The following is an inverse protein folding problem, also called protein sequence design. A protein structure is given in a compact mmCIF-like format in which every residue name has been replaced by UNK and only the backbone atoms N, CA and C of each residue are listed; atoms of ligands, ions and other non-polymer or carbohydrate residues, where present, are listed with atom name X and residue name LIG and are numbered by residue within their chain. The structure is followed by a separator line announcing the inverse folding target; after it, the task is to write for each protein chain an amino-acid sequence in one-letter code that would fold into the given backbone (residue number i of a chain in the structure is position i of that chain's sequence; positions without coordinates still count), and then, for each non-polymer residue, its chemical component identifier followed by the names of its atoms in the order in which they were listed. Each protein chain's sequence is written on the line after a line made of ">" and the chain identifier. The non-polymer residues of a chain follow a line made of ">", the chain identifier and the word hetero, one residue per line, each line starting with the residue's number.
data_IF_162392986885
#
_entry.id   IF_162392986885
#
_cell.length_a   1.000
_cell.length_b   1.000
_cell.length_c   1.000
_cell.angle_alpha   90.00
_cell.angle_beta   90.00
_cell.angle_gamma   90.00
#
_symmetry.space_group_name_H-M   'P 1'
#
loop_
_entity.id
_entity.type
_entity.pdbx_description
1 polymer ?
#
# COMPACT_ATOMS: atom_id res chain seq x y z
N UNK A 1 -19.54 -9.28 -5.30
CA UNK A 1 -18.38 -9.13 -4.06
C UNK A 1 -17.05 -8.86 -4.29
N UNK A 2 -16.28 -8.15 -2.70
CA UNK A 2 -14.91 -7.78 -3.48
C UNK A 2 -14.41 -9.04 -2.87
N UNK A 3 -13.09 -8.97 -3.18
CA UNK A 3 -12.10 -10.15 -2.08
C UNK A 3 -10.61 -9.35 -1.80
N UNK A 4 -10.68 -9.40 -0.76
CA UNK A 4 -9.34 -8.72 -0.22
C UNK A 4 -7.96 -9.77 -0.60
N UNK A 5 -6.87 -8.93 -1.07
CA UNK A 5 -5.53 -9.74 -0.93
C UNK A 5 -4.30 -9.16 -0.01
N UNK A 6 -3.83 -9.34 0.40
CA UNK A 6 -2.94 -9.25 1.08
C UNK A 6 -1.47 -9.22 0.42
N UNK A 7 -0.59 -8.13 0.75
CA UNK A 7 0.79 -8.23 0.09
C UNK A 7 1.64 -7.34 1.25
N UNK A 8 2.65 -8.35 1.99
CA UNK A 8 3.65 -7.93 3.11
C UNK A 8 4.41 -7.05 2.36
N UNK A 9 5.02 -5.80 2.58
CA UNK A 9 6.04 -4.95 2.28
C UNK A 9 7.22 -5.13 3.51
N UNK A 10 8.39 -5.68 3.30
CA UNK A 10 9.49 -5.89 4.07
C UNK A 10 10.40 -4.40 3.83
N UNK A 11 11.29 -4.11 4.57
CA UNK A 11 12.28 -2.90 4.42
C UNK A 11 13.66 -3.83 5.26
N UNK A 12 14.53 -2.86 4.65
CA UNK A 12 15.88 -3.76 5.39
C UNK A 12 16.63 -2.66 5.20
N UNK A 13 17.46 -2.30 6.82
CA UNK A 13 18.29 -1.52 7.47
C UNK A 13 19.16 -0.97 6.73
N UNK A 14 20.09 -0.21 6.50
CA UNK A 14 21.18 0.48 6.04
C UNK A 14 21.97 0.35 6.74
N UNK A 15 23.47 0.11 7.02
CA UNK A 15 24.79 0.18 7.68
C UNK A 15 24.78 2.20 7.70
N UNK A 16 25.18 2.15 9.14
CA UNK A 16 25.18 3.75 9.29
C UNK A 16 25.97 4.87 8.28
N UNK A 17 26.96 4.14 7.36
CA UNK A 17 27.95 4.81 6.71
C UNK A 17 26.85 4.80 5.45
N UNK A 18 25.97 4.93 5.17
CA UNK A 18 24.98 5.02 4.41
C UNK A 18 24.32 6.18 4.11
N UNK A 19 23.80 6.72 5.67
CA UNK A 19 22.88 7.37 6.01
C UNK A 19 22.94 8.83 5.23
N UNK A 20 23.75 9.01 5.07
CA UNK A 20 24.05 10.48 4.06
C UNK A 20 24.51 10.15 2.81
N UNK A 21 24.38 9.35 2.07
CA UNK A 21 24.53 9.12 0.73
C UNK A 21 23.44 9.89 -0.25
N UNK A 22 22.19 10.36 0.51
CA UNK A 22 21.50 11.22 -0.15
C UNK A 22 20.70 12.44 0.91
N UNK A 23 20.52 13.41 0.24
CA UNK A 23 19.96 14.19 1.27
C UNK A 23 17.96 14.61 1.42
N UNK A 24 17.88 13.55 0.59
CA UNK A 24 16.08 13.39 0.46
C UNK A 24 16.06 11.74 -0.10
N UNK A 25 14.92 11.27 0.25
CA UNK A 25 14.39 9.88 -0.36
C UNK A 25 14.19 10.13 -2.05
N UNK A 26 14.87 8.88 -2.27
CA UNK A 26 14.72 8.62 -3.88
C UNK A 26 14.19 7.28 -4.67
N UNK A 27 12.98 7.42 -5.30
CA UNK A 27 12.60 6.84 -5.67
C UNK A 27 12.96 6.62 -6.96
N UNK A 28 12.95 5.13 -7.74
CA UNK A 28 12.79 4.88 -9.19
C UNK A 28 11.52 5.33 -10.01
N UNK A 29 11.88 5.51 -11.46
CA UNK A 29 9.93 5.43 -12.00
C UNK A 29 9.60 4.45 -12.29
N UNK A 30 8.61 3.68 -11.89
CA UNK A 30 8.12 2.91 -12.14
C UNK A 30 8.37 1.82 -13.14
N UNK A 31 9.12 0.47 -13.58
CA UNK A 31 8.91 -0.04 -14.64
C UNK A 31 7.93 -0.22 -15.20
N UNK A 32 6.70 -0.56 -14.08
CA UNK A 32 5.23 -0.78 -15.09
C UNK A 32 4.47 -0.11 -13.82
N UNK A 33 4.12 0.34 -14.97
CA UNK A 33 2.34 1.51 -14.40
C UNK A 33 1.78 1.04 -13.62
N UNK A 34 1.19 -0.35 -13.99
CA UNK A 34 -0.28 -0.31 -13.27
C UNK A 34 0.68 -0.76 -11.66
N UNK A 35 1.67 -1.38 -11.21
CA UNK A 35 2.10 -1.89 -10.46
C UNK A 35 2.85 -1.58 -9.36
N UNK A 36 3.10 0.21 -9.49
CA UNK A 36 3.89 1.23 -9.10
C UNK A 36 4.75 0.72 -7.72
N UNK A 37 4.36 -0.07 -6.74
CA UNK A 37 4.39 -0.18 -5.73
C UNK A 37 5.52 -1.47 -5.62
N UNK A 38 6.16 -2.40 -6.83
CA UNK A 38 7.03 -3.24 -6.99
C UNK A 38 8.53 -2.62 -6.72
N UNK A 39 8.57 -1.22 -7.25
CA UNK A 39 9.85 -1.08 -7.21
C UNK A 39 10.48 -0.36 -5.66
N UNK A 40 11.62 -0.58 -5.18
CA UNK A 40 12.02 -0.25 -4.30
C UNK A 40 12.60 1.13 -3.74
N UNK A 41 12.38 1.79 -2.72
CA UNK A 41 12.67 3.15 -2.62
C UNK A 41 14.05 3.11 -1.79
N UNK A 42 14.81 3.99 -1.60
CA UNK A 42 15.47 4.47 -0.50
C UNK A 42 14.80 5.56 -0.04
N UNK A 43 14.79 5.24 1.43
CA UNK A 43 13.89 6.01 2.14
C UNK A 43 14.91 6.57 3.56
N UNK A 44 14.73 7.70 3.31
CA UNK A 44 15.61 8.33 4.89
C UNK A 44 14.05 8.61 5.99
N UNK A 45 14.44 8.05 6.94
CA UNK A 45 13.72 8.47 8.06
C UNK A 45 13.86 9.62 8.89
N UNK A 46 12.91 9.74 9.79
CA UNK A 46 13.33 10.69 10.25
C UNK A 46 14.24 10.99 11.39
N UNK A 47 14.71 9.97 11.95
CA UNK A 47 15.96 9.87 12.57
C UNK A 47 17.17 9.79 12.13
N UNK A 48 16.89 9.95 10.41
CA UNK A 48 18.35 10.02 9.93
C UNK A 48 18.48 8.74 9.58
N UNK A 49 17.68 7.51 9.92
CA UNK A 49 17.89 6.40 9.58
C UNK A 49 17.66 6.26 8.09
N UNK A 50 18.29 5.29 7.56
CA UNK A 50 18.21 4.77 5.77
C UNK A 50 17.69 3.65 5.86
N UNK A 51 16.48 3.25 4.75
CA UNK A 51 16.05 1.82 4.78
C UNK A 51 15.56 1.62 3.25
N UNK A 52 15.75 0.30 2.73
CA UNK A 52 15.77 -0.35 1.27
C UNK A 52 14.22 -0.85 1.33
N UNK A 53 13.39 -0.61 0.28
CA UNK A 53 12.16 -1.14 0.02
C UNK A 53 10.80 -0.29 -0.05
N UNK A 54 9.34 -0.61 0.20
CA UNK A 54 9.41 -2.17 0.37
C UNK A 54 9.61 -3.57 -0.83
N UNK A 55 9.42 -4.56 -1.04
CA UNK A 55 9.27 -5.21 -1.08
C UNK A 55 7.86 -5.65 -1.64
N UNK A 56 7.32 -6.78 -1.98
CA UNK A 56 5.86 -7.34 -2.23
C UNK A 56 5.34 -8.68 -2.15
N UNK A 57 5.76 -9.01 -0.85
CA UNK A 57 5.37 -10.87 -0.56
C UNK A 57 4.07 -11.11 -0.35
N UNK A 58 3.18 -11.79 -1.53
CA UNK A 58 2.13 -12.26 -0.78
C UNK A 58 1.72 -13.12 0.51
N UNK A 59 1.21 -12.74 1.03
CA UNK A 59 0.46 -12.96 2.71
C UNK A 59 -0.80 -13.52 2.53
N UNK A 60 -1.51 -14.53 3.37
CA UNK A 60 -2.53 -14.95 3.59
C UNK A 60 -3.85 -14.63 4.32
N UNK A 61 -3.12 -13.38 5.02
CA UNK A 61 -4.15 -13.13 5.91
C UNK A 61 -3.58 -11.20 6.39
N UNK A 62 -4.53 -10.06 6.70
CA UNK A 62 -3.44 -9.35 6.99
C UNK A 62 -3.04 -9.22 8.07
N UNK A 63 -2.76 -9.95 8.99
CA UNK A 63 -2.37 -10.25 10.29
C UNK A 63 -0.90 -11.21 9.55
N UNK A 64 -0.17 -11.62 8.34
CA UNK A 64 0.51 -12.44 8.08
C UNK A 64 2.31 -11.87 8.19
N UNK A 65 1.99 -11.40 9.80
CA UNK A 65 3.78 -10.72 9.75
C UNK A 65 4.42 -11.94 9.75
N UNK A 66 4.27 -13.07 10.38
CA UNK A 66 4.68 -14.38 10.57
C UNK A 66 4.32 -15.53 9.86
N UNK A 67 5.30 -16.60 9.90
CA UNK A 67 5.36 -17.89 9.19
C UNK A 67 3.93 -18.87 9.42
N UNK A 68 3.68 -18.75 10.83
CA UNK A 68 2.10 -19.77 11.44
C UNK A 68 0.91 -18.95 10.45
N UNK A 69 0.59 -17.64 10.88
CA UNK A 69 -0.42 -17.51 10.71
C UNK A 69 -0.41 -17.47 9.43
N UNK A 70 0.40 -17.03 8.35
CA UNK A 70 0.63 -17.17 6.79
C UNK A 70 -0.14 -18.70 6.56
N UNK A 71 0.68 -19.83 7.26
CA UNK A 71 0.52 -21.81 6.74
C UNK A 71 -1.17 -21.68 6.97
N UNK A 72 -1.40 -21.24 8.36
CA UNK A 72 -2.86 -21.32 9.08
C UNK A 72 -3.96 -20.75 7.99
N UNK A 73 -3.43 -19.72 7.53
CA UNK A 73 -4.53 -18.88 6.56
C UNK A 73 -4.64 -19.21 5.02
N UNK A 74 -3.60 -19.88 4.03
CA UNK A 74 -3.15 -20.27 3.67
C UNK A 74 -5.11 -20.79 2.68
N UNK A 75 -4.98 -21.79 2.88
CA UNK A 75 -6.12 -22.89 2.43
C UNK A 75 -7.00 -21.96 2.78
N UNK A 76 -7.68 -21.07 4.10
CA UNK A 76 -8.84 -20.53 3.82
C UNK A 76 -9.14 -19.20 3.08
N UNK A 77 -7.88 -19.18 2.75
CA UNK A 77 -7.96 -17.25 1.66
C UNK A 77 -7.92 -18.33 -0.26
N UNK A 78 -7.09 -19.28 -0.27
CA UNK A 78 -7.02 -19.34 -1.44
C UNK A 78 -8.72 -20.12 -2.02
N UNK A 79 -8.98 -20.55 -0.67
CA UNK A 79 -10.80 -21.62 -1.06
C UNK A 79 -11.87 -20.22 -1.51
N UNK A 80 -11.34 -19.24 0.33
CA UNK A 80 -12.00 -18.17 -0.55
C UNK A 80 -11.98 -17.34 -2.07
N UNK A 81 -10.52 -17.00 -2.14
CA UNK A 81 -10.24 -16.44 -3.86
C UNK A 81 -10.87 -17.36 -4.95
N UNK A 82 -11.11 -18.70 -4.53
CA UNK A 82 -11.40 -19.68 -6.03
C UNK A 82 -13.15 -19.51 -5.85
N UNK A 83 -13.92 -19.05 -4.60
CA UNK A 83 -15.48 -19.26 -4.86
C UNK A 83 -15.39 -17.54 -4.87
N UNK A 84 -14.89 -16.86 -5.19
CA UNK A 84 -15.04 -15.15 -5.83
C UNK A 84 -14.93 -14.63 -7.02
N UNK A 85 -14.97 -13.57 -7.37
CA UNK A 85 -14.68 -13.06 -8.13
C UNK A 85 -12.96 -12.90 -8.76
N UNK A 86 -11.83 -13.11 -7.68
CA UNK A 86 -10.42 -13.57 -7.84
C UNK A 86 -10.32 -14.34 -8.38
N UNK A 87 -11.12 -15.56 -8.32
CA UNK A 87 -10.51 -16.57 -9.21
C UNK A 87 -10.63 -15.96 -10.42
N UNK A 88 -11.05 -15.15 -11.39
CA UNK A 88 -10.81 -14.74 -12.49
C UNK A 88 -9.41 -14.26 -13.00
N UNK A 89 -9.15 -13.41 -11.96
CA UNK A 89 -7.75 -12.60 -11.70
C UNK A 89 -6.34 -13.99 -11.67
N UNK A 90 -6.56 -14.96 -11.14
CA UNK A 90 -5.51 -15.79 -10.70
C UNK A 90 -5.51 -16.99 -12.28
N UNK A 91 -6.35 -17.02 -13.13
CA UNK A 91 -6.46 -17.30 -14.58
C UNK A 91 -6.08 -16.12 -15.50
N UNK A 92 -5.71 -14.71 -14.82
CA UNK A 92 -5.52 -13.73 -15.69
C UNK A 92 -3.96 -13.62 -16.37
N UNK A 93 -3.55 -13.46 -17.76
CA UNK A 93 -2.33 -14.01 -18.46
C UNK A 93 -1.90 -12.83 -17.90
N UNK A 94 -2.34 -11.42 -17.94
CA UNK A 94 -1.10 -10.60 -17.63
C UNK A 94 -0.85 -9.92 -16.06
N UNK A 95 -1.67 -10.70 -15.26
CA UNK A 95 -1.24 -10.79 -13.69
C UNK A 95 -0.62 -12.41 -13.03
N UNK A 96 -0.70 -13.18 -13.91
CA UNK A 96 0.05 -14.40 -14.21
C UNK A 96 1.61 -13.92 -14.70
N UNK A 97 2.12 -13.39 -15.65
CA UNK A 97 3.12 -12.55 -15.92
C UNK A 97 3.68 -12.07 -15.26
N UNK A 98 2.70 -10.63 -14.50
CA UNK A 98 3.54 -9.92 -13.18
C UNK A 98 4.02 -10.57 -12.15
N UNK A 99 3.18 -11.70 -11.93
CA UNK A 99 3.58 -12.47 -10.75
C UNK A 99 4.58 -13.49 -10.56
N UNK A 100 4.86 -13.61 -12.08
CA UNK A 100 5.78 -14.57 -11.82
C UNK A 100 7.20 -13.61 -12.63
N UNK A 101 7.41 -12.68 -12.75
CA UNK A 101 8.52 -11.34 -13.15
C UNK A 101 8.74 -10.60 -12.21
N UNK A 102 7.69 -10.17 -11.68
CA UNK A 102 8.23 -8.98 -10.85
C UNK A 102 7.71 -9.41 -9.37
N UNK A 103 6.39 -10.12 -8.89
CA UNK A 103 6.26 -9.81 -7.16
C UNK A 103 7.53 -11.29 -6.77
N UNK A 104 7.94 -12.56 -7.77
CA UNK A 104 9.00 -12.82 -7.52
C UNK A 104 10.47 -12.62 -7.12
N UNK A 105 10.82 -11.28 -8.64
CA UNK A 105 11.68 -10.80 -8.44
C UNK A 105 12.32 -9.73 -6.85
N UNK A 106 10.79 -9.02 -6.55
CA UNK A 106 11.07 -8.40 -5.69
C UNK A 106 11.13 -9.01 -3.97
N UNK A 107 10.61 -10.06 -4.18
CA UNK A 107 10.82 -10.78 -2.72
C UNK A 107 12.45 -10.76 -2.59
N UNK A 108 13.30 -11.20 -3.67
CA UNK A 108 14.86 -11.61 -3.52
C UNK A 108 15.22 -10.31 -2.71
N UNK A 109 15.63 -9.77 -1.86
CA UNK A 109 16.66 -8.91 -0.99
C UNK A 109 18.01 -8.45 -1.87
N UNK A 110 18.48 -9.82 -2.62
CA UNK A 110 19.86 -9.16 -3.87
C UNK A 110 19.10 -8.29 -4.97
N UNK A 111 17.97 -8.82 -5.25
CA UNK A 111 17.59 -8.19 -6.76
C UNK A 111 16.74 -6.74 -6.16
N UNK A 112 16.05 -6.80 -5.19
CA UNK A 112 15.67 -5.67 -4.47
C UNK A 112 17.08 -4.68 -4.06
N UNK A 113 17.81 -5.03 -3.63
CA UNK A 113 19.48 -4.10 -3.36
C UNK A 113 19.69 -3.70 -4.77
N UNK A 114 19.97 -4.90 -5.72
CA UNK A 114 20.64 -4.73 -7.10
C UNK A 114 19.91 -3.53 -8.07
N UNK A 115 18.48 -3.19 -7.65
CA UNK A 115 17.65 -2.46 -8.39
C UNK A 115 17.88 -0.80 -7.97
N UNK A 116 18.09 -1.02 -6.63
CA UNK A 116 18.43 0.43 -5.79
C UNK A 116 19.95 1.31 -6.32
N UNK A 117 20.82 -0.13 -6.28
CA UNK A 117 22.35 0.11 -6.71
C UNK A 117 22.33 0.59 -7.99
N UNK A 118 21.02 0.70 -9.25
CA UNK A 118 21.28 1.42 -10.40
C UNK A 118 21.33 2.73 -10.12
N UNK A 119 20.77 3.33 -9.59
CA UNK A 119 20.78 4.34 -9.13
C UNK A 119 21.68 4.87 -7.94
N UNK A 120 21.97 4.08 -6.41
CA UNK A 120 22.36 4.38 -5.15
C UNK A 120 24.00 3.40 -5.36
N UNK A 121 25.15 3.75 -6.51
CA UNK A 121 26.32 2.53 -6.96
C UNK A 121 26.77 2.11 -5.62
N UNK A 122 26.76 3.23 -4.74
CA UNK A 122 28.06 3.07 -3.68
C UNK A 122 27.25 1.97 -2.38
N UNK A 123 26.29 1.45 -2.56
CA UNK A 123 25.88 0.53 -1.58
C UNK A 123 26.18 -0.60 -2.18
N UNK A 124 26.59 -1.33 -1.05
CA UNK A 124 27.08 -3.06 -0.99
C UNK A 124 26.06 -3.87 -0.49
N UNK A 125 25.33 -4.75 -1.24
CA UNK A 125 24.49 -5.34 -0.90
C UNK A 125 24.23 -6.48 -0.05
N UNK A 126 25.99 -6.77 0.23
CA UNK A 126 26.34 -7.69 1.56
C UNK A 126 26.26 -6.92 2.67
N UNK A 127 26.49 -5.86 2.89
CA UNK A 127 26.41 -5.07 3.84
C UNK A 127 24.81 -4.89 4.77
N UNK A 128 23.96 -4.94 3.81
CA UNK A 128 22.46 -4.87 4.38
C UNK A 128 21.96 -6.11 4.68
N UNK A 129 22.15 -6.01 6.24
CA UNK A 129 21.95 -7.62 6.68
C UNK A 129 20.21 -7.73 7.63
N UNK A 130 20.07 -6.11 8.15
CA UNK A 130 19.19 -6.06 9.32
C UNK A 130 18.07 -5.96 8.62
N UNK A 131 16.70 -6.40 8.83
CA UNK A 131 15.74 -5.77 8.59
C UNK A 131 14.89 -4.99 9.49
N UNK A 132 14.72 -4.05 8.36
CA UNK A 132 12.97 -2.99 9.00
C UNK A 132 12.06 -3.43 9.37
N UNK A 133 11.31 -2.50 9.39
CA UNK A 133 10.01 -2.55 9.89
C UNK A 133 9.28 -3.13 8.50
N UNK A 134 8.32 -4.29 9.04
CA UNK A 134 7.19 -4.48 7.35
C UNK A 134 5.57 -3.91 7.63
N UNK A 135 5.27 -3.71 6.62
CA UNK A 135 3.80 -3.57 6.54
C UNK A 135 2.62 -4.54 6.03
N UNK A 136 1.60 -4.93 5.82
CA UNK A 136 0.64 -5.46 5.01
C UNK A 136 -0.23 -4.68 4.27
N UNK A 137 -0.32 -4.34 3.24
CA UNK A 137 -1.09 -3.64 1.91
C UNK A 137 -2.21 -5.03 1.80
N UNK A 138 -3.68 -3.93 2.24
CA UNK A 138 -4.59 -5.05 1.52
C UNK A 138 -5.41 -4.50 0.04
N UNK A 139 -5.46 -4.98 -0.79
CA UNK A 139 -5.88 -4.69 -2.00
C UNK A 139 -6.88 -5.77 -2.48
N UNK A 140 -7.92 -4.39 -3.20
CA UNK A 140 -9.28 -5.32 -3.08
C UNK A 140 -9.53 -5.94 -4.64
N UNK A 141 -9.99 -7.14 -4.96
CA UNK A 141 -10.12 -7.05 -6.34
C UNK A 141 -11.72 -7.43 -6.54
N UNK A 142 -12.44 -6.98 -7.42
CA UNK A 142 -13.82 -7.19 -7.92
C UNK A 142 -14.22 -8.41 -8.12
N UNK A 143 -15.78 -8.53 -9.06
CA UNK A 143 -16.45 -9.98 -9.12
C UNK A 143 -15.49 -10.20 -10.55
N UNK A 144 -15.02 -8.96 -10.58
CA UNK A 144 -14.56 -9.19 -12.73
C UNK A 144 -13.13 -9.74 -12.69
N UNK A 145 -12.59 -9.64 -11.32
CA UNK A 145 -11.45 -9.91 -11.12
C UNK A 145 -10.15 -9.19 -11.73
N UNK A 146 -10.46 -8.01 -11.40
CA UNK A 146 -9.86 -6.41 -11.48
C UNK A 146 -9.18 -6.06 -10.24
N UNK A 147 -8.20 -5.67 -10.11
CA UNK A 147 -8.09 -5.03 -9.18
C UNK A 147 -8.85 -3.25 -8.75
N UNK A 148 -9.23 -2.90 -7.50
CA UNK A 148 -10.05 -1.77 -7.58
C UNK A 148 -8.77 -0.45 -7.50
N UNK A 149 -8.51 -0.02 -8.09
CA UNK A 149 -7.31 1.13 -7.95
C UNK A 149 -7.84 2.20 -6.70
N UNK A 150 -9.04 2.29 -6.57
CA UNK A 150 -9.28 3.47 -5.64
C UNK A 150 -9.82 3.05 -4.45
N UNK A 151 -10.41 4.44 -3.89
CA UNK A 151 -11.29 4.03 -2.51
C UNK A 151 -12.61 3.28 -2.88
N UNK A 152 -12.99 2.28 -2.11
CA UNK A 152 -14.38 2.09 -2.06
C UNK A 152 -15.39 2.46 -1.09
N UNK A 153 -16.46 3.09 -1.33
CA UNK A 153 -17.05 4.18 0.08
C UNK A 153 -18.46 2.79 -0.76
N UNK A 154 -18.75 2.24 0.66
CA UNK A 154 -19.71 1.28 0.93
C UNK A 154 -21.08 1.57 1.89
N UNK A 155 -22.15 1.86 1.52
CA UNK A 155 -22.90 1.82 2.44
C UNK A 155 -24.54 2.05 2.90
N UNK A 156 -25.15 2.34 3.88
CA UNK A 156 -26.31 2.09 3.62
C UNK A 156 -27.24 3.11 4.98
N UNK A 157 -28.18 2.85 5.39
CA UNK A 157 -28.46 4.00 6.83
C UNK A 157 -28.22 3.38 7.92
N UNK A 158 -27.43 2.38 8.13
CA UNK A 158 -27.17 1.82 9.44
C UNK A 158 -25.51 1.73 9.26
N UNK A 159 -24.82 1.75 8.19
CA UNK A 159 -23.26 1.19 8.27
C UNK A 159 -22.84 1.95 6.76
N UNK A 160 -21.07 2.36 7.25
CA UNK A 160 -20.38 2.84 6.49
C UNK A 160 -19.43 2.31 6.42
N UNK A 161 -18.73 2.06 5.42
CA UNK A 161 -17.42 1.12 5.29
C UNK A 161 -16.84 2.16 4.38
N UNK A 162 -15.30 2.03 4.71
CA UNK A 162 -14.00 2.64 3.45
C UNK A 162 -13.46 1.31 3.37
N UNK A 163 -13.64 0.87 2.58
CA UNK A 163 -12.63 -0.46 1.48
C UNK A 163 -11.25 0.28 0.92
N UNK A 164 -10.35 -0.35 0.82
CA UNK A 164 -8.74 -0.25 -0.37
C UNK A 164 -8.74 1.07 -0.10
N UNK A 165 -8.52 1.67 0.73
CA UNK A 165 -7.70 3.27 1.77
C UNK A 165 -6.66 2.35 1.68
N UNK A 166 -5.64 2.65 0.52
CA UNK A 166 -3.64 2.14 0.67
C UNK A 166 -3.50 3.63 0.26
N UNK A 167 -2.15 2.91 0.22
CA UNK A 167 -1.24 4.80 -0.56
C UNK A 167 -1.74 5.66 -1.79
N UNK A 168 -1.84 6.74 -1.05
CA UNK A 168 -0.85 7.81 -0.14
C UNK A 168 -1.95 7.46 1.03
N UNK A 169 -2.18 6.84 1.79
CA UNK A 169 -3.33 7.17 2.73
C UNK A 169 -2.94 7.36 3.93
N UNK A 170 -1.69 7.47 4.86
CA UNK A 170 -1.43 8.47 5.82
C UNK A 170 -1.33 10.00 5.21
N UNK A 171 -0.92 10.33 4.44
CA UNK A 171 -0.61 11.74 3.99
C UNK A 171 -2.07 12.31 3.44
N UNK A 172 -2.67 11.64 3.04
CA UNK A 172 -4.39 11.91 1.98
C UNK A 172 -5.26 11.52 3.65
N UNK A 173 -4.79 11.53 4.92
CA UNK A 173 -5.41 10.76 5.70
C UNK A 173 -6.39 12.23 6.37
N UNK A 174 -6.31 13.38 6.13
CA UNK A 174 -6.83 14.43 6.94
C UNK A 174 -7.44 14.79 5.70
N UNK A 175 -7.25 15.55 4.61
CA UNK A 175 -8.31 15.90 3.67
C UNK A 175 -9.27 14.71 3.07
N UNK A 176 -8.87 13.10 3.15
CA UNK A 176 -9.80 11.99 2.95
C UNK A 176 -11.07 12.39 4.35
N UNK A 177 -10.30 12.34 5.38
CA UNK A 177 -11.33 12.33 6.59
C UNK A 177 -12.55 13.71 6.24
N UNK A 178 -11.69 14.69 5.83
CA UNK A 178 -12.96 16.21 5.64
C UNK A 178 -13.94 15.35 4.59
N UNK A 179 -13.17 14.67 3.47
CA UNK A 179 -13.98 14.08 2.00
C UNK A 179 -15.38 13.13 2.86
N UNK A 180 -15.30 12.14 3.57
CA UNK A 180 -15.91 11.49 4.32
C UNK A 180 -17.32 12.18 4.74
N UNK A 181 -16.50 12.68 6.21
CA UNK A 181 -17.74 13.78 7.03
C UNK A 181 -18.32 14.51 5.90
N UNK A 182 -18.18 15.32 5.02
CA UNK A 182 -19.15 15.88 4.09
C UNK A 182 -20.02 15.25 2.97
N UNK A 183 -19.18 13.76 2.80
CA UNK A 183 -19.98 13.29 1.95
C UNK A 183 -21.37 12.49 2.90
N UNK A 184 -21.02 11.84 4.50
CA UNK A 184 -22.11 11.16 4.99
C UNK A 184 -23.03 12.39 5.31
N UNK A 185 -22.87 13.44 5.45
CA UNK A 185 -23.58 14.95 5.88
C UNK A 185 -24.56 15.27 4.38
N UNK A 186 -24.05 14.99 3.71
CA UNK A 186 -24.73 15.23 2.26
C UNK A 186 -25.74 13.74 1.74
N UNK A 187 -25.49 12.51 2.30
CA UNK A 187 -26.17 11.55 2.30
C UNK A 187 -27.76 11.69 3.60
N UNK A 188 -27.28 12.71 4.55
CA UNK A 188 -27.96 12.93 5.52
C UNK A 188 -27.79 11.81 6.93
N UNK A 189 -26.90 10.65 6.76
CA UNK A 189 -26.52 10.12 8.06
C UNK A 189 -25.86 10.80 9.08
N UNK A 190 -25.93 11.45 9.12
CA UNK A 190 -25.19 13.03 9.95
C UNK A 190 -25.02 14.04 9.91
N UNK A 191 -25.87 15.17 10.99
CA UNK A 191 -25.64 16.56 10.42
C UNK A 191 -24.37 17.24 11.64
N UNK A 192 -23.81 17.86 10.60
CA UNK A 192 -22.70 18.33 10.65
C UNK A 192 -22.83 19.86 11.41
N UNK A 193 -22.77 19.64 13.07
CA UNK A 193 -23.05 21.35 13.38
C UNK A 193 -21.99 22.55 12.77
N UNK A 194 -20.76 21.72 12.21
CA UNK A 194 -19.51 22.74 12.12
C UNK A 194 -19.23 22.54 10.44
N UNK A 195 -19.98 22.89 9.45
CA UNK A 195 -19.61 23.06 8.02
C UNK A 195 -18.72 24.52 8.19
N UNK A 196 -18.47 25.30 8.83
CA UNK A 196 -17.33 26.40 8.78
C UNK A 196 -15.97 25.93 10.43
N UNK A 197 -16.13 25.15 10.53
CA UNK A 197 -14.94 24.72 11.69
C UNK A 197 -13.69 25.03 10.92
N UNK A 198 -12.66 25.78 12.13
CA UNK A 198 -11.66 25.88 11.73
C UNK A 198 -10.65 25.21 12.73
N UNK A 199 -9.55 24.88 12.61
CA UNK A 199 -8.50 24.06 13.51
C UNK A 199 -7.08 24.48 12.48
N UNK A 200 -6.27 25.78 13.41
CA UNK A 200 -5.00 26.72 13.21
C UNK A 200 -5.37 26.56 11.63
N UNK A 201 -4.70 26.26 10.75
CA UNK A 201 -4.67 26.78 9.05
C UNK A 201 -5.57 25.66 8.39
N UNK A 202 -6.21 24.96 9.01
CA UNK A 202 -7.05 23.76 8.51
C UNK A 202 -8.71 24.28 8.83
N UNK A 203 -8.89 25.08 7.51
CA UNK A 203 -10.83 24.98 7.45
C UNK A 203 -11.64 24.39 6.80
N UNK A 204 -12.31 23.90 7.21
CA UNK A 204 -13.02 22.48 6.70
C UNK A 204 -13.68 23.01 5.16
N UNK A 205 -14.29 24.14 5.30
CA UNK A 205 -15.08 24.31 3.37
C UNK A 205 -14.47 24.69 2.60
N UNK A 206 -13.19 25.55 3.00
CA UNK A 206 -11.62 25.56 1.80
C UNK A 206 -11.50 24.08 2.02
N UNK A 207 -10.87 22.93 2.11
CA UNK A 207 -10.67 21.68 2.10
C UNK A 207 -11.70 21.36 1.21
N UNK A 208 -12.96 21.14 1.68
CA UNK A 208 -13.68 20.66 0.84
C UNK A 208 -14.06 21.70 -0.43
N UNK A 209 -13.43 22.41 -1.12
CA UNK A 209 -13.78 22.94 -2.18
C UNK A 209 -12.85 22.53 -2.59
N UNK A 210 -11.42 22.72 -2.02
CA UNK A 210 -10.13 22.15 -3.36
C UNK A 210 -10.23 20.85 -3.52
N UNK A 211 -11.27 19.86 -2.76
CA UNK A 211 -11.36 18.64 -3.08
C UNK A 211 -12.46 18.29 -4.20
N UNK A 212 -12.96 19.43 -4.60
CA UNK A 212 -14.32 19.10 -5.44
C UNK A 212 -13.86 19.56 -6.57
N UNK A 213 -12.49 20.14 -7.05
CA UNK A 213 -11.87 20.24 -8.37
C UNK A 213 -11.00 19.28 -8.59
#
# INVERSE_FOLDING_TARGET
>A
TFTDVHFRGEYWRTPKEYNNLTKTSVYSVPEYPDYPFLDPHWIIRVDGSCEIGPNAVPVFSPYGYNKTENIKEFIPKILEMFRSGARKTIFDKQFQELAINEIQSSISKSAMINRVKRFLPKIDAKKITEKGTSGIRSSVINENGQFVPDVILEGDSMSFHILNYNSPGATGALPFSAYIVNHLNKQGMFESESSDAQCGPWKFSDIIEKLAL
#
